data_IF_452696730997
#
_entry.id   IF_452696730997
#
_cell.length_a   1.000
_cell.length_b   1.000
_cell.length_c   1.000
_cell.angle_alpha   90.00
_cell.angle_beta   90.00
_cell.angle_gamma   90.00
#
_symmetry.space_group_name_H-M   'P 1'
#
loop_
_entity.id
_entity.type
_entity.pdbx_description
1 polymer ?
#
# COMPACT_ATOMS: atom_id res chain seq x y z
N UNK A 1 27.55 -33.80 16.27
CA UNK A 1 26.55 -32.48 17.03
C UNK A 1 27.02 -31.08 17.12
N UNK A 2 28.42 -30.96 16.95
CA UNK A 2 28.53 -29.31 16.47
C UNK A 2 27.81 -29.17 15.42
N UNK A 3 27.70 -29.72 14.11
CA UNK A 3 27.33 -28.90 12.69
C UNK A 3 25.98 -29.16 12.63
N UNK A 4 25.41 -30.01 13.43
CA UNK A 4 23.92 -30.38 14.09
C UNK A 4 23.52 -28.81 14.19
N UNK A 5 24.09 -28.08 15.22
CA UNK A 5 23.79 -27.12 15.98
C UNK A 5 23.64 -26.13 15.13
N UNK A 6 24.85 -25.77 14.48
CA UNK A 6 25.32 -24.70 13.81
C UNK A 6 23.97 -24.75 12.66
N UNK A 7 23.66 -26.07 12.12
CA UNK A 7 22.72 -25.69 11.19
C UNK A 7 20.87 -25.46 11.49
N UNK A 8 20.38 -25.63 12.98
CA UNK A 8 19.27 -25.35 13.82
C UNK A 8 19.70 -23.63 14.16
N UNK A 9 20.71 -23.24 14.36
CA UNK A 9 20.72 -22.11 14.49
C UNK A 9 20.85 -21.27 13.57
N UNK A 10 21.27 -21.43 12.59
CA UNK A 10 21.48 -20.72 11.06
C UNK A 10 20.01 -20.37 10.65
N UNK A 11 19.14 -21.74 10.89
CA UNK A 11 17.47 -21.46 10.25
C UNK A 11 16.84 -20.73 11.22
N UNK A 12 16.85 -20.65 12.21
CA UNK A 12 16.47 -19.77 13.41
C UNK A 12 16.95 -18.09 13.04
N UNK A 13 18.20 -17.94 12.57
CA UNK A 13 18.31 -16.53 12.21
C UNK A 13 17.91 -15.91 11.06
N UNK A 14 17.55 -16.78 9.89
CA UNK A 14 16.35 -16.56 8.38
C UNK A 14 14.68 -15.87 9.26
N UNK A 15 14.47 -16.96 10.40
CA UNK A 15 12.91 -16.91 10.95
C UNK A 15 12.93 -15.87 11.65
N UNK A 16 13.83 -14.64 11.67
CA UNK A 16 14.42 -13.34 12.79
C UNK A 16 14.32 -12.04 11.64
N UNK A 17 14.17 -12.38 10.30
CA UNK A 17 14.33 -11.49 9.44
C UNK A 17 12.38 -10.40 9.29
N UNK A 18 12.30 -9.60 10.14
CA UNK A 18 11.24 -9.04 9.92
C UNK A 18 11.61 -7.34 8.81
N UNK A 19 11.02 -8.10 7.74
CA UNK A 19 11.04 -7.13 6.43
C UNK A 19 10.07 -5.93 6.92
N UNK A 20 10.66 -4.85 6.32
CA UNK A 20 9.60 -3.60 6.16
C UNK A 20 8.60 -3.68 4.82
N UNK A 21 7.44 -3.79 4.74
CA UNK A 21 6.92 -4.02 4.00
C UNK A 21 5.34 -3.31 3.46
N UNK A 22 5.07 -2.56 2.69
CA UNK A 22 4.59 -1.56 1.93
C UNK A 22 3.40 -1.98 1.47
N UNK A 23 2.03 -2.56 1.75
CA UNK A 23 1.19 -2.51 1.28
C UNK A 23 0.51 -1.20 0.82
N UNK A 24 0.53 -1.23 -0.98
CA UNK A 24 -0.54 -0.42 -1.51
C UNK A 24 -1.60 -0.72 -1.87
N UNK A 25 -2.66 -0.06 -1.17
CA UNK A 25 -4.29 -0.13 -1.76
C UNK A 25 -4.77 1.04 -1.33
N UNK A 26 -5.21 1.44 -2.47
CA UNK A 26 -5.98 2.94 -2.95
C UNK A 26 -7.21 2.61 -3.11
N UNK A 27 -8.52 3.44 -2.57
CA UNK A 27 -9.67 3.73 -1.95
C UNK A 27 -10.51 3.33 -3.10
N UNK A 28 -10.92 2.78 -4.21
CA UNK A 28 -11.32 2.06 -5.23
C UNK A 28 -12.61 1.83 -4.86
N UNK A 29 -12.87 0.54 -3.81
CA UNK A 29 -13.74 0.10 -2.63
C UNK A 29 -13.09 -0.44 -1.47
N UNK A 30 -14.72 -0.21 -1.25
CA UNK A 30 -14.39 -0.83 0.62
C UNK A 30 -14.02 -2.54 0.65
N UNK A 31 -14.54 -2.94 -0.01
CA UNK A 31 -13.89 -4.73 -0.52
C UNK A 31 -12.61 -4.77 -0.80
N UNK A 32 -12.03 -4.35 -1.67
CA UNK A 32 -10.79 -3.86 -1.92
C UNK A 32 -9.94 -3.38 -0.88
N UNK A 33 -9.91 -2.43 -0.12
CA UNK A 33 -9.70 -2.04 1.16
C UNK A 33 -9.42 -3.21 2.25
N UNK A 34 -10.97 -4.29 2.63
CA UNK A 34 -10.85 -5.10 3.43
C UNK A 34 -9.64 -5.90 2.98
N UNK A 35 -9.39 -6.53 1.41
CA UNK A 35 -9.01 -7.31 0.90
C UNK A 35 -7.33 -7.62 0.97
N UNK A 36 -7.30 -6.35 0.94
CA UNK A 36 -5.80 -5.60 1.29
C UNK A 36 -5.52 -5.57 3.01
N UNK A 37 -6.19 -4.98 3.48
CA UNK A 37 -5.76 -4.50 5.32
C UNK A 37 -6.13 -6.48 5.78
N UNK A 38 -6.67 -7.29 5.32
CA UNK A 38 -6.01 -8.64 5.69
C UNK A 38 -5.20 -9.34 5.17
N UNK A 39 -4.39 -9.29 4.11
CA UNK A 39 -3.22 -9.83 3.43
C UNK A 39 -1.95 -8.65 4.67
N UNK A 40 -2.44 -7.23 4.79
CA UNK A 40 -1.85 -6.65 5.44
C UNK A 40 -1.95 -6.67 7.45
N UNK A 41 -2.55 -7.41 7.79
CA UNK A 41 -2.58 -8.19 8.89
C UNK A 41 -1.83 -9.89 9.40
N UNK A 42 -1.81 -10.42 8.19
CA UNK A 42 -1.40 -11.79 8.13
C UNK A 42 -0.05 -11.30 7.67
N UNK A 43 0.81 -10.84 7.13
CA UNK A 43 2.27 -10.12 6.96
C UNK A 43 2.67 -9.34 8.32
N UNK A 44 1.85 -8.75 9.18
CA UNK A 44 1.85 -8.13 10.41
C UNK A 44 2.36 -9.39 11.37
N UNK A 45 1.05 -10.85 11.46
CA UNK A 45 1.03 -11.67 12.55
C UNK A 45 2.48 -12.26 12.07
N UNK A 46 2.51 -12.51 10.83
CA UNK A 46 4.41 -13.19 10.60
C UNK A 46 5.60 -12.44 11.19
N UNK A 47 5.56 -11.29 11.87
CA UNK A 47 6.39 -10.47 12.72
C UNK A 47 7.14 -8.96 11.27
N UNK A 48 6.41 -8.99 10.36
CA UNK A 48 6.87 -7.88 9.56
C UNK A 48 6.47 -6.71 9.68
N UNK A 49 6.97 -5.68 9.64
CA UNK A 49 7.02 -4.12 9.74
C UNK A 49 5.85 -3.58 8.76
N UNK A 50 4.90 -3.66 8.64
CA UNK A 50 3.84 -3.37 7.61
C UNK A 50 2.86 -2.12 7.85
N UNK A 51 3.04 -1.41 7.12
CA UNK A 51 1.84 -0.26 6.69
C UNK A 51 1.25 -0.27 5.40
N UNK A 52 -0.17 -0.11 5.73
CA UNK A 52 -1.17 -0.31 4.54
C UNK A 52 -1.28 1.24 3.97
N UNK A 53 -0.74 1.54 3.13
CA UNK A 53 -0.87 3.22 2.21
C UNK A 53 -2.03 3.09 1.26
N UNK A 54 -2.88 3.98 1.83
CA UNK A 54 -4.15 3.93 0.85
C UNK A 54 -4.46 5.10 0.14
N UNK A 55 -3.64 5.62 -0.80
CA UNK A 55 -4.46 6.64 -1.81
C UNK A 55 -5.89 6.57 -1.73
N UNK A 56 -6.24 8.38 -1.11
CA UNK A 56 -7.62 8.20 -0.87
C UNK A 56 -7.98 9.22 -3.00
N UNK A 57 -8.94 8.38 -3.27
CA UNK A 57 -9.57 8.87 -4.70
C UNK A 57 -11.07 10.27 -3.85
N UNK A 58 -11.67 8.97 -2.89
CA UNK A 58 -12.76 9.40 -2.03
C UNK A 58 -12.51 9.48 -0.81
N UNK A 59 -13.04 10.42 0.02
CA UNK A 59 -12.52 10.23 1.60
C UNK A 59 -13.36 8.70 2.30
N UNK A 60 -12.41 8.26 2.64
CA UNK A 60 -12.70 6.94 3.58
C UNK A 60 -12.49 6.86 5.13
N UNK A 61 -13.33 6.42 5.60
CA UNK A 61 -13.44 6.18 6.98
C UNK A 61 -12.91 5.11 7.36
N UNK A 62 -12.22 3.76 6.31
CA UNK A 62 -11.48 2.70 6.55
C UNK A 62 -10.57 2.47 7.95
N UNK A 63 -11.23 1.43 8.64
CA UNK A 63 -10.30 1.02 9.74
C UNK A 63 -10.38 -0.67 10.17
N UNK A 64 -9.92 -1.11 8.63
CA UNK A 64 -10.22 -2.57 8.73
C UNK A 64 -9.07 -3.71 9.34
N UNK A 65 -7.46 -2.95 9.37
CA UNK A 65 -6.54 -3.40 9.63
C UNK A 65 -6.78 -3.64 11.49
N UNK A 66 -6.14 -5.00 12.19
CA UNK A 66 -6.12 -4.75 13.28
C UNK A 66 -4.67 -4.76 13.80
N UNK A 67 -3.49 -5.11 12.94
CA UNK A 67 -2.22 -4.64 13.46
C UNK A 67 -1.41 -4.32 12.34
N UNK A 68 -1.51 -3.86 11.21
CA UNK A 68 -0.81 -3.36 10.53
C UNK A 68 -1.18 -2.03 10.65
N UNK A 69 -0.13 -0.42 10.65
CA UNK A 69 -0.52 0.71 10.46
C UNK A 69 -1.13 0.93 9.35
N UNK A 70 -2.15 1.94 9.12
CA UNK A 70 -2.56 2.90 8.44
C UNK A 70 -2.01 4.44 7.49
N UNK A 71 -1.74 4.71 6.30
CA UNK A 71 -1.39 5.91 6.32
C UNK A 71 -2.23 6.47 5.28
N UNK A 72 -3.21 7.35 5.80
CA UNK A 72 -4.16 7.41 4.16
C UNK A 72 -3.46 8.85 3.84
N UNK A 73 -4.04 9.61 2.37
CA UNK A 73 -3.27 10.29 1.79
C UNK A 73 -4.56 10.76 0.36
N UNK A 74 -5.22 12.15 0.89
CA UNK A 74 -5.76 12.17 0.20
C UNK A 74 -5.63 13.96 -0.97
N UNK A 75 -6.24 14.27 -2.06
CA UNK A 75 -5.79 15.00 -2.77
C UNK A 75 -4.19 15.45 -3.69
N UNK A 76 -4.17 13.74 -3.77
CA UNK A 76 -2.76 13.76 -4.39
C UNK A 76 -2.59 14.14 -6.23
N UNK A 77 -3.67 13.94 -6.87
CA UNK A 77 -3.72 13.91 -8.48
C UNK A 77 -5.18 14.97 -8.67
N UNK A 78 -6.11 15.62 -9.07
CA UNK A 78 -6.91 15.94 -9.74
C UNK A 78 -7.27 15.62 -10.66
N UNK A 79 -6.00 15.18 -11.87
CA UNK A 79 -6.63 14.14 -13.14
C UNK A 79 -6.81 12.97 -12.79
N UNK A 80 -6.44 11.97 -11.80
CA UNK A 80 -6.40 10.91 -11.50
C UNK A 80 -7.84 10.54 -10.79
N UNK A 81 -8.11 11.53 -9.82
CA UNK A 81 -9.31 11.92 -8.83
C UNK A 81 -10.86 11.51 -10.42
N UNK A 82 -10.40 12.70 -11.42
CA UNK A 82 -11.85 12.31 -12.06
C UNK A 82 -11.46 11.65 -13.18
N UNK A 83 -10.48 10.89 -13.44
CA UNK A 83 -11.16 9.37 -14.43
C UNK A 83 -10.99 8.52 -13.64
N UNK A 84 -10.85 8.30 -11.98
CA UNK A 84 -11.67 7.76 -11.11
C UNK A 84 -13.02 7.62 -11.20
N UNK A 85 -13.98 8.97 -11.36
CA UNK A 85 -14.98 9.39 -11.34
C UNK A 85 -15.69 8.76 -12.42
N UNK A 86 -15.00 8.92 -13.36
CA UNK A 86 -15.84 8.73 -14.86
C UNK A 86 -15.31 6.83 -14.59
N UNK A 87 -14.50 6.33 -14.42
CA UNK A 87 -14.58 5.20 -14.49
C UNK A 87 -15.72 4.12 -13.39
N UNK A 88 -16.30 4.74 -12.44
CA UNK A 88 -16.92 4.22 -11.34
C UNK A 88 -18.34 4.61 -12.14
N UNK A 89 -18.30 5.57 -12.94
CA UNK A 89 -19.99 6.07 -13.51
C UNK A 89 -20.20 4.66 -14.85
N UNK A 90 -18.84 4.67 -15.75
CA UNK A 90 -19.38 3.50 -16.34
C UNK A 90 -18.97 1.51 -16.42
N UNK A 91 -18.35 1.84 -15.14
CA UNK A 91 -17.94 0.46 -14.98
C UNK A 91 -18.76 -0.57 -15.49
N UNK A 92 -20.40 -0.71 -14.52
CA UNK A 92 -20.69 -1.54 -15.43
C UNK A 92 -21.56 -1.51 -16.48
N UNK A 93 -21.28 -0.16 -17.14
CA UNK A 93 -21.95 -0.39 -18.24
C UNK A 93 -21.05 -0.43 -19.83
N UNK A 94 -19.81 -0.15 -19.50
CA UNK A 94 -18.61 -0.28 -20.54
C UNK A 94 -17.44 -1.41 -20.06
N UNK A 95 -18.06 -2.38 -20.46
CA UNK A 95 -17.04 -3.57 -20.64
C UNK A 95 -15.69 -3.68 -21.32
N UNK A 96 -15.63 -2.64 -22.36
CA UNK A 96 -14.64 -2.42 -23.21
C UNK A 96 -13.63 -1.18 -23.27
N UNK A 97 -12.94 -0.39 -22.94
CA UNK A 97 -12.17 0.72 -22.93
C UNK A 97 -11.42 1.30 -24.50
N UNK A 98 -11.70 1.82 -24.88
CA UNK A 98 -10.94 2.77 -26.02
C UNK A 98 -9.87 2.32 -25.99
N UNK A 99 -8.74 2.58 -26.85
CA UNK A 99 -7.08 2.78 -26.63
C UNK A 99 -6.78 4.35 -25.84
N UNK A 100 -7.68 5.05 -26.15
CA UNK A 100 -7.71 6.98 -26.16
C UNK A 100 -7.69 6.86 -24.71
N UNK A 101 -8.90 6.01 -23.96
CA UNK A 101 -8.99 6.22 -22.66
C UNK A 101 -8.36 5.47 -22.06
N UNK A 102 -7.16 4.14 -22.42
CA UNK A 102 -6.57 3.65 -21.91
C UNK A 102 -5.26 4.72 -21.89
N UNK A 103 -4.84 5.06 -22.69
CA UNK A 103 -3.91 6.31 -22.27
C UNK A 103 -3.99 7.66 -21.43
N UNK A 104 -5.23 7.81 -21.55
CA UNK A 104 -5.60 8.39 -20.25
C UNK A 104 -5.67 8.06 -18.92
N UNK A 105 -5.77 6.99 -18.50
CA UNK A 105 -5.83 6.73 -17.37
C UNK A 105 -4.03 6.06 -16.95
N UNK A 106 -3.79 5.84 -18.43
CA UNK A 106 -1.36 5.49 -17.95
C UNK A 106 -1.33 6.92 -17.06
N UNK A 107 -1.54 7.92 -17.96
CA UNK A 107 -1.37 9.22 -18.04
C UNK A 107 -1.58 9.67 -16.71
N UNK A 108 -2.91 9.51 -16.24
CA UNK A 108 -3.37 9.87 -14.53
C UNK A 108 -2.58 9.14 -13.78
N UNK A 109 -2.31 8.07 -13.80
CA UNK A 109 -1.73 6.94 -12.89
C UNK A 109 -0.16 7.52 -13.32
N UNK A 110 0.53 7.98 -13.97
CA UNK A 110 2.09 8.76 -13.40
C UNK A 110 1.57 9.92 -12.85
N UNK A 111 0.61 10.66 -13.19
CA UNK A 111 0.57 12.18 -12.40
C UNK A 111 0.22 11.62 -11.08
N UNK A 112 -0.50 10.96 -10.76
CA UNK A 112 -0.89 10.44 -9.44
C UNK A 112 0.89 9.84 -8.49
N UNK A 113 1.53 8.84 -9.49
CA UNK A 113 2.96 8.26 -8.90
C UNK A 113 3.63 9.84 -8.34
N UNK A 114 3.55 10.51 -9.53
CA UNK A 114 4.61 12.37 -9.42
C UNK A 114 3.83 12.90 -8.40
N UNK A 115 2.90 12.44 -7.71
CA UNK A 115 2.40 12.79 -6.43
C UNK A 115 2.94 12.30 -5.56
N UNK A 116 2.37 11.62 -5.73
CA UNK A 116 3.08 9.99 -4.69
C UNK A 116 4.62 10.56 -4.08
N UNK A 117 5.82 10.57 -5.14
CA UNK A 117 6.72 10.56 -4.94
C UNK A 117 7.72 12.11 -4.82
N UNK A 118 6.52 12.94 -5.10
CA UNK A 118 7.08 14.75 -4.37
C UNK A 118 7.51 14.57 -3.24
N UNK A 119 8.64 15.29 -2.96
CA UNK A 119 9.52 15.27 -1.62
C UNK A 119 8.55 15.62 -0.79
N UNK A 120 7.84 16.16 -0.33
CA UNK A 120 6.80 16.24 0.40
C UNK A 120 5.63 15.33 0.84
N UNK A 121 5.40 14.38 0.14
CA UNK A 121 4.99 13.23 0.41
C UNK A 121 5.71 11.88 0.58
N UNK A 122 7.05 12.02 -0.23
CA UNK A 122 7.97 10.44 0.05
C UNK A 122 8.70 10.78 1.32
N UNK A 123 8.85 11.91 2.13
CA UNK A 123 9.23 12.32 3.80
C UNK A 123 8.46 11.81 4.40
N UNK A 124 6.78 11.91 4.16
CA UNK A 124 5.51 11.36 5.31
C UNK A 124 5.93 9.43 5.18
N UNK A 125 6.02 9.18 4.40
CA UNK A 125 5.96 7.48 3.69
C UNK A 125 7.05 7.29 4.65
N UNK A 126 8.44 8.03 3.87
CA UNK A 126 9.98 7.65 4.29
C UNK A 126 9.72 7.57 6.31
N UNK A 127 9.53 8.64 6.72
CA UNK A 127 9.65 8.91 8.55
C UNK A 127 8.44 8.02 8.80
N UNK A 128 7.74 7.44 8.35
CA UNK A 128 6.61 6.62 8.90
C UNK A 128 7.22 5.12 9.07
N UNK A 129 8.31 4.87 7.81
CA UNK A 129 9.40 3.87 7.73
C UNK A 129 10.27 3.80 8.74
N UNK A 130 11.02 5.24 8.94
CA UNK A 130 11.96 5.08 9.68
C UNK A 130 12.03 5.23 10.87
N UNK A 131 11.18 6.49 11.65
CA UNK A 131 10.53 6.52 13.04
C UNK A 131 10.45 4.89 13.73
N UNK A 132 10.95 3.86 13.10
CA UNK A 132 10.76 2.59 13.82
C UNK A 132 11.67 1.62 13.95
N UNK A 133 13.02 2.12 12.87
CA UNK A 133 14.00 1.59 13.22
C UNK A 133 14.78 1.85 14.15
N UNK A 134 14.67 2.93 14.94
CA UNK A 134 15.34 3.48 16.51
C UNK A 134 14.47 2.51 17.28
N UNK A 135 13.55 2.33 17.02
CA UNK A 135 13.14 1.26 18.18
C UNK A 135 13.72 -0.06 18.52
N UNK A 136 14.03 -0.60 17.45
CA UNK A 136 14.80 -2.28 17.39
C UNK A 136 15.71 -2.54 17.29
N UNK A 137 16.17 -1.64 18.66
CA UNK A 137 17.76 -1.69 19.00
C UNK A 137 17.95 -1.97 20.42
#
# INVERSE_FOLDING_TARGET
>A
MRLLIVMVLSNWIFMLRAGNILVYSPSYSTSHLMGNARIADTLAEAGHNVVLFIPEYMPTNFKGTKLAKIIKMAKISESFERHMEMFATDFLSKHTLSMHTRLEWEQASADLCEGITSNAVRFSICLSLEKEMETTV
#
